data_IF_911586154658
#
_entry.id   IF_911586154658
#
_cell.length_a   1.000
_cell.length_b   1.000
_cell.length_c   1.000
_cell.angle_alpha   90.00
_cell.angle_beta   90.00
_cell.angle_gamma   90.00
#
_symmetry.space_group_name_H-M   'P 1'
#
loop_
_entity.id
_entity.type
_entity.pdbx_description
1 polymer ?
#
# COMPACT_ATOMS: atom_id res chain seq x y z
N UNK A 1 1.16 36.33 8.11
CA UNK A 1 1.48 35.54 9.26
C UNK A 1 1.52 33.60 8.47
N UNK A 2 2.74 33.87 7.81
CA UNK A 2 2.57 32.51 7.23
C UNK A 2 2.18 31.34 7.96
N UNK A 3 1.50 30.22 8.10
CA UNK A 3 0.99 29.01 8.91
C UNK A 3 2.49 28.54 8.46
N UNK A 4 3.50 28.24 9.44
CA UNK A 4 4.48 26.55 9.45
C UNK A 4 3.61 25.32 9.68
N UNK A 5 3.13 24.95 8.03
CA UNK A 5 3.10 23.55 8.51
C UNK A 5 3.97 22.71 8.03
N UNK A 6 4.76 22.15 9.26
CA UNK A 6 5.12 20.88 9.60
C UNK A 6 4.51 20.00 8.65
N UNK A 7 5.34 19.69 7.88
CA UNK A 7 4.71 18.80 6.62
C UNK A 7 5.03 17.65 7.61
N UNK A 8 4.28 17.03 8.06
CA UNK A 8 3.96 15.44 8.02
C UNK A 8 3.62 15.23 6.65
N UNK A 9 4.68 14.20 6.51
CA UNK A 9 4.87 13.24 4.89
C UNK A 9 3.11 12.47 5.35
N UNK A 10 2.28 12.81 4.90
CA UNK A 10 1.28 11.86 4.43
C UNK A 10 1.69 10.82 3.77
N UNK A 11 0.61 9.34 4.06
CA UNK A 11 0.71 8.70 3.03
C UNK A 11 0.01 8.98 1.52
N UNK A 12 0.79 8.53 0.65
CA UNK A 12 0.16 9.04 -0.87
C UNK A 12 -1.05 9.02 -1.43
N UNK A 13 -1.78 7.50 -0.37
CA UNK A 13 -3.25 7.34 -0.71
C UNK A 13 -4.13 8.09 -0.11
N UNK A 14 -3.71 8.64 1.17
CA UNK A 14 -4.43 10.15 1.89
C UNK A 14 -4.12 11.32 0.92
N UNK A 15 -3.27 11.52 0.30
CA UNK A 15 -3.13 12.23 -1.21
C UNK A 15 -3.87 12.54 -2.16
N UNK A 16 -4.20 11.21 -2.41
CA UNK A 16 -5.02 10.81 -3.73
C UNK A 16 -6.32 11.19 -3.13
N UNK A 17 -7.09 10.22 -2.25
CA UNK A 17 -8.09 11.04 -1.48
C UNK A 17 -8.23 12.58 -1.26
N UNK A 18 -7.39 13.15 -0.50
CA UNK A 18 -7.64 14.70 -0.44
C UNK A 18 -7.58 15.64 -2.00
N UNK A 19 -7.24 15.17 -2.83
CA UNK A 19 -6.98 15.21 -3.90
C UNK A 19 -7.95 15.52 -4.70
N UNK A 20 -8.69 14.55 -4.90
CA UNK A 20 -10.37 14.14 -5.16
C UNK A 20 -11.23 15.54 -4.58
N UNK A 21 -11.30 15.63 -2.82
CA UNK A 21 -11.65 16.89 -2.34
C UNK A 21 -11.24 18.27 -3.03
N UNK A 22 -10.14 18.03 -3.44
CA UNK A 22 -9.53 19.58 -3.93
C UNK A 22 -10.29 19.71 -5.40
N UNK A 23 -10.77 18.93 -6.03
CA UNK A 23 -10.94 19.01 -7.23
C UNK A 23 -12.30 19.57 -7.60
N UNK A 24 -12.84 19.75 -6.15
CA UNK A 24 -14.31 19.92 -6.09
C UNK A 24 -14.45 21.54 -6.38
N UNK A 25 -15.68 21.70 -7.25
CA UNK A 25 -15.83 23.37 -7.36
C UNK A 25 -15.78 24.21 -6.40
N UNK A 26 -16.25 23.89 -5.30
CA UNK A 26 -16.52 24.46 -3.67
C UNK A 26 -15.84 24.80 -2.70
N UNK A 27 -14.18 25.26 -3.33
CA UNK A 27 -13.52 25.20 -1.99
C UNK A 27 -13.69 25.82 -0.43
N UNK A 28 -14.43 27.26 -0.82
CA UNK A 28 -15.02 28.10 0.18
C UNK A 28 -16.22 27.15 1.37
N UNK A 29 -16.50 26.13 0.60
CA UNK A 29 -17.15 24.65 1.51
C UNK A 29 -16.56 24.17 2.32
N UNK A 30 -15.75 23.61 1.27
CA UNK A 30 -14.92 22.03 2.21
C UNK A 30 -13.72 22.67 2.81
N UNK A 31 -13.42 24.21 3.29
CA UNK A 31 -12.89 24.69 3.83
C UNK A 31 -13.71 24.79 5.68
N UNK A 32 -14.53 25.50 5.37
CA UNK A 32 -15.77 25.33 6.54
C UNK A 32 -15.59 23.59 6.86
N UNK A 33 -15.98 22.79 5.84
CA UNK A 33 -16.24 21.04 6.78
C UNK A 33 -14.87 21.16 6.89
N UNK A 34 -13.37 21.45 6.41
CA UNK A 34 -12.50 21.19 7.37
C UNK A 34 -12.06 21.69 9.11
N UNK A 35 -12.63 23.04 8.85
CA UNK A 35 -12.61 23.59 10.34
C UNK A 35 -13.58 22.73 10.96
N UNK A 36 -14.80 22.14 10.43
CA UNK A 36 -16.14 21.31 11.35
C UNK A 36 -15.59 20.38 11.99
N UNK A 37 -14.94 19.42 10.89
CA UNK A 37 -13.92 18.27 11.18
C UNK A 37 -13.08 18.55 12.44
N UNK A 38 -12.41 19.26 12.69
CA UNK A 38 -11.21 19.67 13.41
C UNK A 38 -11.11 20.43 14.69
N UNK A 39 -13.14 20.91 14.77
CA UNK A 39 -13.42 21.52 16.35
C UNK A 39 -14.32 20.20 16.94
N UNK A 40 -14.21 19.11 16.05
CA UNK A 40 -14.49 17.58 17.29
C UNK A 40 -16.04 17.38 16.92
N UNK A 41 -16.73 18.15 15.98
CA UNK A 41 -18.08 18.08 15.50
C UNK A 41 -19.09 16.43 14.76
N UNK A 42 -17.99 15.90 14.28
CA UNK A 42 -18.23 14.55 14.10
C UNK A 42 -17.88 13.57 15.54
N UNK A 43 -18.91 13.16 15.57
CA UNK A 43 -19.28 12.18 17.27
C UNK A 43 -18.80 11.02 17.41
N UNK A 44 -19.29 10.31 16.06
CA UNK A 44 -18.59 9.52 15.54
C UNK A 44 -18.57 8.82 14.26
N UNK A 45 -17.52 7.83 13.34
CA UNK A 45 -17.97 7.09 12.10
C UNK A 45 -17.94 5.59 12.61
N UNK A 46 -18.26 4.96 11.86
CA UNK A 46 -19.23 3.65 11.90
C UNK A 46 -18.40 2.52 10.46
N UNK A 47 -17.95 1.66 10.67
CA UNK A 47 -17.92 1.18 9.20
C UNK A 47 -18.73 -0.25 9.17
N UNK A 48 -19.61 0.09 8.19
CA UNK A 48 -21.15 -1.24 8.08
C UNK A 48 -20.81 -1.43 6.52
N UNK A 49 -20.45 -2.82 6.57
CA UNK A 49 -19.83 -3.46 4.77
C UNK A 49 -18.89 -1.99 3.90
N UNK A 50 -19.85 -1.76 3.10
CA UNK A 50 -19.68 -0.83 1.61
C UNK A 50 -20.02 0.56 2.48
N UNK A 51 -20.53 0.46 3.77
CA UNK A 51 -20.71 1.60 4.00
C UNK A 51 -20.52 2.37 4.94
N UNK A 52 -20.12 4.17 5.59
CA UNK A 52 -19.60 4.67 6.34
C UNK A 52 -20.97 5.28 6.96
N UNK A 53 -21.14 5.45 8.13
CA UNK A 53 -22.30 5.68 9.07
C UNK A 53 -21.65 6.50 9.90
N UNK A 54 -22.07 8.30 10.00
CA UNK A 54 -21.53 8.90 10.90
C UNK A 54 -22.64 9.72 11.62
N UNK A 55 -22.60 10.19 12.45
CA UNK A 55 -22.98 11.09 13.35
C UNK A 55 -22.15 12.23 13.73
N UNK A 56 -23.15 13.67 12.73
CA UNK A 56 -22.39 14.81 12.80
C UNK A 56 -23.23 15.71 13.61
N UNK A 57 -22.45 16.64 14.42
CA UNK A 57 -23.26 17.57 15.86
C UNK A 57 -23.88 18.46 14.63
N UNK A 58 -24.57 18.98 14.48
CA UNK A 58 -25.15 20.31 13.87
C UNK A 58 -25.79 21.64 14.71
N UNK A 59 -26.97 22.41 14.20
CA UNK A 59 -27.35 22.80 14.47
C UNK A 59 -28.65 22.69 16.03
N UNK A 60 -29.01 21.66 15.23
CA UNK A 60 -30.30 20.46 15.97
C UNK A 60 -29.61 20.00 16.84
N UNK A 61 -30.51 19.43 18.52
CA UNK A 61 -30.03 19.11 19.70
C UNK A 61 -29.60 17.76 19.40
N UNK A 62 -30.34 17.03 18.33
CA UNK A 62 -29.80 15.37 17.48
C UNK A 62 -28.93 15.57 16.47
N UNK A 63 -27.41 14.42 16.78
CA UNK A 63 -26.83 14.76 15.83
C UNK A 63 -27.09 13.99 14.07
N UNK A 64 -26.93 15.11 13.01
CA UNK A 64 -27.16 14.81 11.76
C UNK A 64 -26.77 13.37 11.57
N UNK A 65 -27.39 12.66 10.75
CA UNK A 65 -27.12 11.09 10.17
C UNK A 65 -26.18 11.34 8.65
N UNK A 66 -24.71 10.96 9.15
CA UNK A 66 -24.29 10.72 7.34
C UNK A 66 -24.08 9.63 7.32
N UNK A 67 -24.10 9.12 5.69
CA UNK A 67 -23.92 8.08 5.14
C UNK A 67 -23.07 8.16 3.88
N UNK A 68 -22.18 7.34 3.60
CA UNK A 68 -21.00 7.66 2.67
C UNK A 68 -20.76 6.34 2.02
N UNK A 69 -20.66 6.08 0.97
CA UNK A 69 -20.74 4.55 0.30
C UNK A 69 -19.92 5.33 -1.10
N UNK A 70 -19.15 3.73 -2.00
CA UNK A 70 -18.60 3.63 -2.95
C UNK A 70 -19.12 2.92 -3.75
N UNK A 71 -19.63 2.58 -4.54
CA UNK A 71 -20.13 1.57 -5.79
C UNK A 71 -19.08 0.79 -5.82
N UNK A 72 -19.51 -0.75 -4.99
CA UNK A 72 -18.13 -1.69 -5.01
C UNK A 72 -18.49 -2.61 -5.85
N UNK A 73 -16.97 -3.30 -5.69
CA UNK A 73 -16.94 -4.41 -7.08
C UNK A 73 -17.39 -5.60 -6.97
N UNK A 74 -17.77 -6.43 -7.75
CA UNK A 74 -18.92 -7.76 -8.00
C UNK A 74 -17.39 -8.96 -7.22
N UNK A 75 -18.25 -10.28 -6.93
CA UNK A 75 -17.26 -11.16 -6.57
C UNK A 75 -15.98 -11.53 -7.40
N UNK A 76 -16.70 -11.15 -8.99
CA UNK A 76 -15.97 -11.66 -10.26
C UNK A 76 -14.61 -10.47 -9.99
N UNK A 77 -14.93 -9.09 -10.33
CA UNK A 77 -14.18 -8.20 -10.12
C UNK A 77 -13.09 -8.15 -9.41
N UNK A 78 -13.38 -8.77 -7.88
CA UNK A 78 -12.42 -8.74 -6.98
C UNK A 78 -11.55 -10.13 -7.01
N UNK A 79 -12.08 -11.02 -7.45
CA UNK A 79 -11.50 -12.10 -7.82
C UNK A 79 -10.01 -11.60 -9.09
N UNK A 80 -10.58 -11.34 -10.03
CA UNK A 80 -9.39 -10.67 -10.91
C UNK A 80 -8.98 -9.86 -10.61
N UNK A 81 -8.69 -8.96 -9.58
CA UNK A 81 -7.99 -8.11 -8.77
C UNK A 81 -6.99 -8.79 -8.12
N UNK A 82 -7.61 -9.92 -7.18
CA UNK A 82 -6.50 -10.72 -5.93
C UNK A 82 -5.77 -11.82 -6.95
N UNK A 83 -6.75 -12.09 -8.15
CA UNK A 83 -5.15 -12.71 -9.17
C UNK A 83 -4.17 -11.95 -9.37
N UNK A 84 -4.37 -11.42 -10.17
CA UNK A 84 -3.55 -10.07 -10.82
C UNK A 84 -2.34 -10.09 -9.63
N UNK A 85 -2.86 -9.47 -8.12
CA UNK A 85 -1.95 -9.06 -6.87
C UNK A 85 -1.30 -10.58 -6.18
N UNK A 86 -1.73 -11.38 -7.09
CA UNK A 86 -0.76 -12.62 -6.33
C UNK A 86 0.17 -12.96 -7.36
N UNK A 87 0.05 -12.55 -8.72
CA UNK A 87 0.97 -12.37 -9.30
C UNK A 87 2.88 -12.18 -8.58
N UNK A 88 2.55 -11.08 -8.02
CA UNK A 88 3.56 -10.48 -6.83
C UNK A 88 3.90 -10.50 -6.17
N UNK A 89 4.49 -11.28 -5.56
CA UNK A 89 4.71 -11.55 -3.85
C UNK A 89 4.59 -10.11 -3.04
N UNK A 90 5.07 -8.95 -3.47
CA UNK A 90 5.49 -8.14 -2.92
C UNK A 90 4.22 -6.68 -2.51
N UNK A 91 3.22 -7.30 -3.26
CA UNK A 91 1.96 -6.83 -3.07
C UNK A 91 1.09 -7.38 -1.71
N UNK A 92 1.37 -8.97 -1.67
CA UNK A 92 0.93 -9.64 -0.75
C UNK A 92 2.21 -9.31 0.50
N UNK A 93 2.99 -8.97 0.53
CA UNK A 93 3.87 -8.96 1.52
C UNK A 93 3.40 -7.52 2.47
N UNK A 94 3.26 -6.39 1.06
CA UNK A 94 3.06 -4.82 1.56
C UNK A 94 1.81 -4.83 2.98
N UNK A 95 0.54 -5.46 1.84
CA UNK A 95 -0.48 -5.72 2.37
C UNK A 95 -0.81 -6.71 3.50
N UNK A 96 0.06 -7.75 3.67
CA UNK A 96 0.12 -8.12 5.37
C UNK A 96 0.74 -7.63 6.24
N UNK A 97 1.80 -6.52 6.20
CA UNK A 97 2.35 -5.46 7.01
C UNK A 97 1.76 -4.43 7.00
N UNK A 98 0.22 -3.99 6.62
CA UNK A 98 -0.60 -2.93 6.60
C UNK A 98 -0.30 -1.84 5.70
N UNK A 99 0.66 -2.18 4.77
CA UNK A 99 0.72 -0.90 4.02
C UNK A 99 0.51 -0.92 2.53
N UNK A 100 -0.20 0.19 2.22
CA UNK A 100 -0.83 0.39 0.63
C UNK A 100 0.00 0.48 -0.43
N UNK A 101 0.34 -0.87 -1.13
CA UNK A 101 1.56 -0.75 -2.03
C UNK A 101 1.50 0.33 -3.19
N UNK A 102 2.50 1.45 -3.51
CA UNK A 102 2.54 2.50 -4.46
C UNK A 102 2.38 2.11 -5.94
N UNK A 103 2.57 0.83 -6.08
CA UNK A 103 1.65 0.04 -7.30
C UNK A 103 -0.11 -0.21 -7.29
N UNK A 104 -0.21 -0.30 -6.16
CA UNK A 104 -1.92 -0.89 -6.55
C UNK A 104 -2.81 -0.81 -7.39
N UNK A 105 -2.88 0.46 -7.75
CA UNK A 105 -3.94 1.08 -9.23
C UNK A 105 -3.26 0.55 -9.97
N UNK A 106 -2.42 -0.23 -10.36
CA UNK A 106 -1.97 -0.69 -11.90
C UNK A 106 -2.89 -1.63 -11.83
N UNK A 107 -2.65 -2.95 -10.63
CA UNK A 107 -3.31 -3.81 -10.37
C UNK A 107 -4.72 -4.03 -11.04
N UNK A 108 -5.70 -2.96 -10.13
CA UNK A 108 -7.17 -2.55 -10.51
C UNK A 108 -7.04 -2.27 -11.84
N UNK A 109 -6.68 -1.63 -12.41
CA UNK A 109 -6.48 -0.65 -14.14
C UNK A 109 -6.54 -1.66 -14.81
N UNK A 110 -5.60 -2.59 -14.54
CA UNK A 110 -5.33 -3.51 -15.61
C UNK A 110 -6.65 -4.56 -15.80
N UNK A 111 -7.47 -4.76 -14.55
CA UNK A 111 -8.88 -5.15 -14.84
C UNK A 111 -9.91 -4.16 -15.23
N UNK A 112 -9.29 -2.78 -15.14
CA UNK A 112 -10.26 -1.89 -15.94
C UNK A 112 -11.23 -1.55 -14.82
N UNK A 113 -10.75 -1.37 -13.48
CA UNK A 113 -11.43 -0.91 -12.42
C UNK A 113 -10.55 0.09 -12.02
N UNK A 114 -10.99 1.07 -11.03
CA UNK A 114 -10.08 2.01 -10.50
C UNK A 114 -10.83 1.92 -9.17
N UNK A 115 -9.68 1.57 -7.92
CA UNK A 115 -9.83 1.34 -6.33
C UNK A 115 -10.38 2.96 -5.64
N UNK A 116 -9.20 4.10 -6.12
CA UNK A 116 -9.72 5.32 -6.13
C UNK A 116 -10.65 5.96 -6.51
N UNK A 117 -11.80 6.71 -5.94
CA UNK A 117 -12.89 7.22 -7.28
C UNK A 117 -12.01 8.40 -7.78
N UNK A 118 -12.43 8.99 -9.18
CA UNK A 118 -11.96 9.44 -10.46
C UNK A 118 -12.59 11.23 -9.65
N UNK A 119 -13.68 11.01 -9.23
CA UNK A 119 -14.51 12.27 -9.14
C UNK A 119 -15.26 12.21 -7.85
N UNK A 120 -15.39 13.36 -7.41
CA UNK A 120 -16.19 13.35 -5.89
C UNK A 120 -17.72 12.94 -6.29
N UNK A 121 -17.79 12.98 -7.05
CA UNK A 121 -19.69 12.37 -7.80
C UNK A 121 -19.64 10.69 -7.83
N UNK A 122 -18.25 9.74 -7.42
CA UNK A 122 -18.21 8.65 -7.45
C UNK A 122 -18.76 8.38 -6.18
N UNK A 123 -18.26 9.46 -5.17
CA UNK A 123 -18.67 8.86 -4.01
C UNK A 123 -19.96 9.19 -3.20
N UNK A 124 -20.68 8.45 -3.21
CA UNK A 124 -21.99 8.79 -3.04
C UNK A 124 -22.36 9.09 -1.71
N UNK A 125 -22.94 10.41 -1.24
CA UNK A 125 -23.27 10.70 -0.27
C UNK A 125 -24.60 11.00 0.59
N UNK A 126 -25.18 10.62 1.80
CA UNK A 126 -26.40 11.48 1.96
C UNK A 126 -26.27 12.10 3.71
N UNK A 127 -27.13 13.34 3.94
CA UNK A 127 -27.16 13.61 5.08
C UNK A 127 -28.66 14.64 5.63
N UNK A 128 -28.85 13.88 6.58
CA UNK A 128 -30.01 14.05 7.22
C UNK A 128 -30.61 16.35 7.40
N UNK A 129 -29.09 16.75 7.04
CA UNK A 129 -29.28 18.11 7.79
C UNK A 129 -30.18 18.72 6.35
N UNK A 130 -30.53 19.95 6.96
CA UNK A 130 -31.71 21.04 5.96
C UNK A 130 -30.66 21.21 4.68
N UNK A 131 -29.58 21.61 4.63
CA UNK A 131 -28.68 22.10 3.17
C UNK A 131 -29.06 20.86 2.46
N UNK A 132 -29.56 21.44 0.98
CA UNK A 132 -29.97 20.75 -0.17
C UNK A 132 -28.13 20.43 -0.90
N UNK A 133 -27.27 20.59 -0.75
CA UNK A 133 -26.01 20.93 -1.43
C UNK A 133 -25.41 19.51 -0.93
N UNK A 134 -24.92 19.05 -1.72
CA UNK A 134 -24.28 17.39 -1.42
C UNK A 134 -22.81 17.65 -2.30
N UNK A 135 -21.72 17.69 -1.40
CA UNK A 135 -21.68 17.53 -0.27
C UNK A 135 -22.01 18.63 0.61
N UNK A 136 -23.11 18.94 1.45
CA UNK A 136 -22.90 19.80 2.72
C UNK A 136 -21.91 19.94 3.59
N UNK A 137 -21.71 20.78 4.34
CA UNK A 137 -20.78 20.95 5.38
C UNK A 137 -20.16 19.87 6.32
N UNK A 138 -21.33 19.18 6.44
CA UNK A 138 -21.05 17.59 7.44
C UNK A 138 -20.76 16.56 6.74
N UNK A 139 -21.25 16.45 5.29
CA UNK A 139 -20.51 15.17 4.66
C UNK A 139 -18.70 15.21 4.49
N UNK A 140 -18.89 16.85 4.15
CA UNK A 140 -17.10 17.30 3.58
C UNK A 140 -16.57 16.71 5.14
N UNK A 141 -16.85 17.37 6.32
CA UNK A 141 -16.09 16.94 7.73
C UNK A 141 -16.14 15.47 7.56
N UNK A 142 -16.40 14.38 7.41
CA UNK A 142 -16.71 12.91 7.52
C UNK A 142 -15.14 12.74 6.01
N UNK A 143 -15.34 13.22 4.92
CA UNK A 143 -14.39 13.22 4.09
C UNK A 143 -13.15 13.35 4.64
N UNK A 144 -13.16 14.51 5.20
CA UNK A 144 -11.85 14.76 5.72
C UNK A 144 -11.31 13.33 6.27
N UNK A 145 -12.13 13.60 7.51
CA UNK A 145 -11.74 12.28 8.72
C UNK A 145 -11.59 10.73 8.09
N UNK A 146 -12.35 10.72 7.13
CA UNK A 146 -12.00 9.47 6.44
C UNK A 146 -10.62 9.82 5.56
N UNK A 147 -10.08 10.29 5.13
CA UNK A 147 -8.70 10.74 4.93
C UNK A 147 -7.70 10.50 6.04
N UNK A 148 -8.00 10.86 6.98
CA UNK A 148 -6.86 10.83 8.54
C UNK A 148 -7.20 8.86 8.85
N UNK A 149 -8.24 8.26 8.82
CA UNK A 149 -8.49 6.79 8.75
C UNK A 149 -7.82 6.34 7.57
N UNK A 150 -7.93 6.77 6.47
CA UNK A 150 -6.80 5.60 5.74
C UNK A 150 -5.69 5.94 5.45
N UNK A 151 -4.88 6.72 6.31
CA UNK A 151 -3.89 6.78 6.99
C UNK A 151 -3.51 5.92 8.42
N UNK A 152 -4.69 5.43 9.03
CA UNK A 152 -4.27 4.39 10.03
C UNK A 152 -4.22 3.15 9.31
N UNK A 153 -5.44 2.97 8.49
CA UNK A 153 -5.56 1.51 7.90
C UNK A 153 -5.77 1.74 6.40
N UNK A 154 -5.49 1.54 5.33
CA UNK A 154 -5.67 1.43 4.00
C UNK A 154 -6.66 0.56 3.69
N UNK A 155 -6.84 -0.53 4.62
CA UNK A 155 -7.68 -1.60 3.91
C UNK A 155 -9.77 -1.14 4.13
N UNK A 156 -9.36 0.25 4.46
CA UNK A 156 -10.76 1.17 4.87
C UNK A 156 -11.57 1.41 3.36
N UNK A 157 -10.32 1.23 2.52
CA UNK A 157 -10.52 1.86 0.78
C UNK A 157 -11.43 0.36 0.52
N UNK A 158 -10.61 -0.38 0.68
CA UNK A 158 -10.92 -2.11 0.12
C UNK A 158 -12.73 -2.02 0.85
N UNK A 159 -12.59 -2.10 2.20
CA UNK A 159 -13.96 -2.03 2.60
C UNK A 159 -14.77 -1.67 1.72
N UNK A 160 -14.58 -0.34 1.82
CA UNK A 160 -15.65 0.78 0.20
C UNK A 160 -16.14 0.57 -0.53
N UNK A 161 -15.13 -0.39 -1.47
CA UNK A 161 -15.13 -1.59 -2.67
C UNK A 161 -15.54 -2.80 -2.27
N UNK A 162 -16.08 -3.03 -1.18
CA UNK A 162 -16.96 -4.24 -0.64
C UNK A 162 -15.92 -5.86 -0.59
N UNK A 163 -14.91 -5.24 0.01
CA UNK A 163 -13.96 -6.35 0.46
C UNK A 163 -13.15 -5.81 2.01
N UNK A 164 -12.76 -6.95 2.69
CA UNK A 164 -12.51 -6.76 3.90
C UNK A 164 -11.24 -7.38 3.79
N UNK A 165 -10.03 -6.34 4.72
CA UNK A 165 -8.75 -7.20 4.97
C UNK A 165 -8.72 -8.88 4.98
N UNK A 166 -9.65 -9.62 5.91
CA UNK A 166 -9.74 -10.77 5.87
C UNK A 166 -9.78 -11.69 4.98
N UNK A 167 -10.43 -11.06 4.23
CA UNK A 167 -11.26 -11.75 3.16
C UNK A 167 -10.16 -11.45 2.23
N UNK A 168 -9.49 -10.64 2.08
CA UNK A 168 -8.31 -10.22 0.61
C UNK A 168 -7.27 -11.53 1.07
N UNK A 169 -6.46 -11.20 2.51
CA UNK A 169 -5.73 -11.96 2.87
C UNK A 169 -5.73 -13.51 2.49
N UNK A 170 -7.18 -14.05 3.48
CA UNK A 170 -7.47 -15.24 2.83
C UNK A 170 -7.63 -15.80 1.36
N UNK A 171 -7.83 -14.85 0.73
CA UNK A 171 -7.90 -14.96 -1.07
C UNK A 171 -6.50 -15.56 -1.45
N UNK A 172 -5.54 -14.37 -0.88
CA UNK A 172 -3.75 -14.42 -0.98
C UNK A 172 -3.00 -15.72 -0.58
N UNK A 173 -3.95 -15.86 0.69
CA UNK A 173 -3.23 -17.19 1.13
C UNK A 173 -3.32 -18.61 0.32
N UNK A 174 -4.92 -18.45 0.08
CA UNK A 174 -5.35 -20.05 -0.40
C UNK A 174 -4.73 -20.08 -1.94
N UNK A 175 -4.40 -19.14 -2.91
CA UNK A 175 -3.52 -18.85 -3.95
C UNK A 175 -2.50 -19.28 -3.99
N UNK A 176 -1.41 -18.52 -2.67
CA UNK A 176 -0.38 -19.48 -2.91
C UNK A 176 0.00 -20.67 -2.40
N UNK A 177 -1.20 -21.32 -1.64
CA UNK A 177 -1.00 -22.62 -1.68
C UNK A 177 -1.41 -23.80 -3.13
N UNK A 178 -2.31 -23.09 -3.54
CA UNK A 178 -2.68 -23.75 -5.20
C UNK A 178 -1.41 -23.59 -5.60
N UNK A 179 -0.72 -22.56 -5.85
CA UNK A 179 0.62 -22.62 -6.59
C UNK A 179 1.21 -23.72 -6.18
N UNK A 180 1.56 -24.00 -5.10
CA UNK A 180 2.48 -24.74 -4.32
C UNK A 180 2.02 -26.46 -4.74
N UNK A 181 0.62 -26.38 -4.83
CA UNK A 181 0.41 -27.35 -5.21
C UNK A 181 0.40 -28.38 -6.65
N UNK A 182 0.44 -27.11 -7.45
CA UNK A 182 0.23 -27.04 -9.00
C UNK A 182 1.89 -27.22 -9.42
N UNK A 183 2.98 -26.62 -8.59
CA UNK A 183 4.23 -27.21 -8.43
C UNK A 183 4.10 -28.18 -8.17
N UNK A 184 3.97 -29.21 -7.70
CA UNK A 184 3.92 -30.28 -7.02
C UNK A 184 3.13 -31.87 -8.21
N UNK A 185 2.85 -31.23 -9.27
CA UNK A 185 1.80 -32.11 -10.18
C UNK A 185 3.09 -32.28 -11.15
N UNK A 186 4.20 -31.68 -11.29
CA UNK A 186 5.61 -31.82 -12.34
C UNK A 186 6.89 -32.55 -11.42
N UNK A 187 6.47 -33.87 -11.62
CA UNK A 187 7.69 -34.79 -10.74
C UNK A 187 7.48 -34.55 -9.59
N UNK A 188 7.82 -35.67 -8.66
CA UNK A 188 8.09 -36.22 -7.89
C UNK A 188 10.14 -36.22 -7.99
N UNK A 189 10.53 -34.67 -7.49
CA UNK A 189 12.15 -34.80 -7.78
C UNK A 189 12.49 -35.04 -6.35
N UNK A 190 12.47 -36.22 -6.51
CA UNK A 190 13.37 -36.83 -5.64
C UNK A 190 14.81 -36.14 -4.90
N UNK A 191 14.45 -35.51 -4.18
CA UNK A 191 15.67 -34.39 -3.19
C UNK A 191 16.51 -35.87 -2.80
N UNK A 192 17.56 -35.51 -3.64
CA UNK A 192 18.95 -36.90 -3.56
C UNK A 192 19.36 -36.74 -2.44
N UNK A 193 19.35 -37.92 -1.47
CA UNK A 193 19.55 -38.31 -0.39
C UNK A 193 21.41 -37.47 -0.64
N UNK A 194 21.48 -36.43 0.27
CA UNK A 194 23.18 -35.61 0.02
C UNK A 194 23.87 -37.02 0.40
N UNK A 195 24.69 -38.03 -0.41
CA UNK A 195 25.38 -38.98 -0.20
C UNK A 195 26.81 -39.00 0.10
N UNK A 196 27.39 -37.41 0.27
CA UNK A 196 28.48 -37.11 0.48
C UNK A 196 28.33 -35.95 2.19
N UNK A 197 28.97 -36.05 2.81
CA UNK A 197 29.09 -35.46 4.00
C UNK A 197 29.68 -34.12 3.64
N UNK A 198 28.99 -33.11 4.36
CA UNK A 198 28.99 -31.64 4.34
C UNK A 198 30.24 -31.51 4.83
N UNK A 199 31.22 -30.64 3.96
CA UNK A 199 32.25 -30.08 4.56
C UNK A 199 32.33 -28.74 4.62
N UNK A 200 31.99 -28.55 6.03
CA UNK A 200 31.70 -27.32 5.75
C UNK A 200 32.30 -25.93 5.91
N UNK A 201 33.85 -25.95 5.86
CA UNK A 201 35.21 -25.67 5.41
C UNK A 201 35.30 -25.43 4.11
N UNK A 202 34.55 -26.22 3.23
CA UNK A 202 34.48 -25.80 1.65
C UNK A 202 33.10 -25.62 1.33
N UNK A 203 32.29 -25.05 1.98
CA UNK A 203 30.60 -25.27 1.62
C UNK A 203 30.53 -23.85 0.68
N UNK A 204 31.71 -23.09 0.81
CA UNK A 204 31.49 -21.24 -0.20
C UNK A 204 32.46 -21.94 -1.28
N UNK A 205 32.66 -22.86 -1.58
CA UNK A 205 34.44 -23.32 -2.97
C UNK A 205 32.64 -23.85 -4.07
N UNK A 206 33.42 -23.37 -5.39
CA UNK A 206 32.02 -23.89 -6.47
C UNK A 206 33.47 -24.49 -6.98
N UNK A 207 33.33 -26.13 -7.22
CA UNK A 207 34.25 -26.82 -7.63
C UNK A 207 33.77 -27.14 -9.38
N UNK A 208 32.59 -26.69 -9.28
CA UNK A 208 31.91 -26.97 -10.60
C UNK A 208 30.96 -25.20 -10.98
N UNK A 209 31.13 -24.92 -12.41
CA UNK A 209 30.58 -23.71 -12.48
C UNK A 209 28.87 -24.05 -12.52
N UNK A 210 27.82 -23.13 -12.15
CA UNK A 210 26.51 -22.83 -11.85
C UNK A 210 25.99 -23.71 -13.57
N UNK A 211 25.31 -24.62 -13.64
CA UNK A 211 24.28 -24.68 -14.00
C UNK A 211 23.98 -23.34 -14.87
N UNK A 212 23.93 -23.31 -16.27
CA UNK A 212 23.56 -21.91 -16.77
C UNK A 212 21.90 -21.96 -16.87
N UNK A 213 21.01 -23.10 -17.05
CA UNK A 213 19.75 -23.20 -16.75
C UNK A 213 19.44 -22.27 -15.22
N UNK A 214 20.01 -22.39 -14.40
CA UNK A 214 20.00 -22.16 -12.50
C UNK A 214 20.09 -20.89 -12.88
N UNK A 215 20.39 -20.06 -13.75
CA UNK A 215 21.53 -18.66 -13.91
C UNK A 215 20.94 -18.18 -14.15
N UNK A 216 19.56 -17.86 -14.57
CA UNK A 216 18.06 -16.41 -15.14
C UNK A 216 18.72 -14.96 -14.22
N UNK A 217 19.60 -14.57 -14.56
CA UNK A 217 19.96 -12.73 -14.43
C UNK A 217 18.81 -12.25 -15.05
N UNK A 218 17.56 -12.09 -14.89
CA UNK A 218 16.53 -10.83 -15.20
C UNK A 218 16.81 -9.92 -14.74
N UNK A 219 16.90 -8.54 -15.52
CA UNK A 219 16.75 -7.31 -15.06
C UNK A 219 15.21 -6.95 -14.51
N UNK A 220 15.59 -6.58 -13.02
CA UNK A 220 13.92 -6.43 -12.72
C UNK A 220 13.15 -5.57 -13.15
N UNK A 221 11.78 -6.15 -13.22
CA UNK A 221 10.84 -5.16 -14.09
C UNK A 221 10.93 -3.54 -13.07
N UNK A 222 10.83 -3.84 -12.38
CA UNK A 222 10.72 -2.35 -11.65
C UNK A 222 12.24 -1.22 -11.44
N UNK A 223 11.76 0.08 -10.95
CA UNK A 223 13.85 0.45 -10.65
C UNK A 223 13.98 0.52 -9.40
N UNK A 224 12.89 -0.36 -7.98
CA UNK A 224 13.14 -0.56 -6.81
C UNK A 224 13.97 -1.91 -7.02
N UNK A 225 15.59 -1.03 -5.59
CA UNK A 225 16.43 -2.57 -5.48
C UNK A 225 16.01 -3.17 -4.37
N UNK A 226 16.85 -3.85 -4.14
CA UNK A 226 16.88 -4.43 -2.82
C UNK A 226 16.64 -3.80 -1.71
N UNK A 227 17.68 -2.64 -1.11
CA UNK A 227 17.74 -1.79 -0.37
C UNK A 227 16.35 -0.97 0.03
N UNK A 228 15.46 -0.57 -1.56
CA UNK A 228 14.02 -0.57 -1.51
C UNK A 228 12.99 -1.48 -0.45
N UNK A 229 13.12 -2.16 -0.67
CA UNK A 229 12.46 -3.46 -0.40
C UNK A 229 12.85 -3.32 1.46
N UNK A 230 14.01 -3.43 1.70
CA UNK A 230 14.19 -3.69 3.40
C UNK A 230 14.28 -2.78 4.07
N UNK A 231 14.27 -1.49 3.13
CA UNK A 231 13.94 -0.09 3.83
C UNK A 231 15.21 0.60 4.84
N UNK A 232 15.04 1.52 5.95
CA UNK A 232 16.27 1.90 6.76
C UNK A 232 16.51 0.80 7.61
N UNK A 233 18.23 0.72 7.61
CA UNK A 233 18.73 -0.10 8.14
C UNK A 233 18.77 0.55 9.79
N UNK A 234 18.10 -0.19 11.02
CA UNK A 234 18.14 0.54 12.23
C UNK A 234 19.71 0.15 12.97
N UNK A 235 19.98 1.27 13.30
CA UNK A 235 21.25 1.39 13.76
C UNK A 235 21.15 1.63 15.21
N UNK A 236 22.05 1.06 16.03
CA UNK A 236 22.24 1.07 17.94
C UNK A 236 22.13 2.76 18.44
N UNK A 237 22.54 3.60 17.26
CA UNK A 237 22.37 4.61 18.44
C UNK A 237 21.28 5.81 18.75
N UNK A 238 20.26 4.08 18.11
CA UNK A 238 18.78 4.74 18.70
C UNK A 238 18.19 4.97 20.10
N UNK A 239 18.80 4.81 20.84
CA UNK A 239 18.82 5.21 22.40
C UNK A 239 19.08 6.53 22.70
N UNK A 240 19.85 7.49 21.99
CA UNK A 240 19.84 8.72 22.71
C UNK A 240 19.02 10.37 22.27
N UNK A 241 18.15 10.67 23.13
CA UNK A 241 17.13 11.38 22.63
C UNK A 241 17.17 12.70 21.84
N UNK A 242 18.08 12.84 21.00
CA UNK A 242 18.17 14.18 19.99
C UNK A 242 17.50 13.21 18.46
N UNK A 243 16.51 13.90 17.82
CA UNK A 243 15.80 13.93 16.84
C UNK A 243 16.46 14.16 15.61
N UNK A 244 17.27 15.40 15.69
CA UNK A 244 17.61 15.79 14.43
C UNK A 244 19.28 14.79 14.31
N UNK A 245 19.28 14.00 14.93
CA UNK A 245 20.48 13.03 14.56
C UNK A 245 20.32 12.06 14.50
N UNK A 246 18.90 11.44 14.75
CA UNK A 246 18.44 9.76 14.19
C UNK A 246 18.32 9.88 12.86
N UNK A 247 17.85 10.75 11.57
CA UNK A 247 17.88 10.69 10.65
C UNK A 247 19.54 10.45 9.82
N UNK A 248 20.07 11.09 10.25
CA UNK A 248 21.87 11.29 9.48
C UNK A 248 22.53 10.37 9.09
N UNK A 249 22.53 9.59 10.12
CA UNK A 249 23.12 8.20 10.12
C UNK A 249 22.96 7.07 9.35
N UNK A 250 21.61 6.68 9.67
CA UNK A 250 21.06 5.51 8.80
C UNK A 250 21.05 6.28 7.34
N UNK A 251 20.76 7.56 7.18
CA UNK A 251 20.16 7.90 5.90
C UNK A 251 21.93 7.89 5.24
N UNK A 252 23.18 8.29 5.78
CA UNK A 252 24.23 8.44 5.09
C UNK A 252 24.53 6.57 4.82
N UNK A 253 24.08 5.56 5.49
CA UNK A 253 24.57 4.44 5.14
C UNK A 253 23.50 4.12 4.44
N UNK A 254 22.12 3.96 3.90
CA UNK A 254 21.59 4.17 2.85
C UNK A 254 22.09 4.63 1.15
N UNK A 255 22.38 6.00 1.64
CA UNK A 255 22.88 6.58 0.43
C UNK A 255 24.59 5.97 -0.05
N UNK A 256 25.44 5.40 1.47
CA UNK A 256 26.63 4.40 0.67
C UNK A 256 26.13 3.69 0.02
N UNK A 257 25.26 2.24 0.50
CA UNK A 257 24.78 1.33 0.27
C UNK A 257 24.18 1.25 -1.34
N UNK A 258 23.29 2.28 -1.33
CA UNK A 258 22.59 2.39 -2.18
C UNK A 258 23.99 2.86 -3.80
N UNK A 259 24.83 3.47 -3.69
CA UNK A 259 25.99 3.81 -4.27
C UNK A 259 26.87 2.55 -4.49
N UNK A 260 26.61 1.74 -3.52
CA UNK A 260 27.68 0.62 -3.28
C UNK A 260 26.48 -0.25 -4.69
N UNK A 261 25.69 -0.85 -4.42
CA UNK A 261 24.61 -1.47 -5.19
C UNK A 261 24.53 -1.27 -6.54
N UNK A 262 24.43 -0.18 -6.82
CA UNK A 262 24.86 0.53 -8.03
C UNK A 262 25.70 -0.02 -8.75
N UNK A 263 26.68 0.35 -8.01
CA UNK A 263 28.34 0.19 -9.30
C UNK A 263 28.44 -1.52 -9.02
N UNK A 264 28.02 -2.71 -7.96
CA UNK A 264 28.39 -3.83 -8.22
C UNK A 264 26.94 -4.19 -9.52
N UNK A 265 26.18 -3.92 -9.58
CA UNK A 265 25.14 -4.38 -10.15
C UNK A 265 25.67 -4.37 -11.46
N UNK A 266 25.98 -3.20 -11.58
CA UNK A 266 26.48 -2.07 -13.31
C UNK A 266 27.78 -3.69 -13.58
N UNK A 267 28.72 -3.53 -12.80
CA UNK A 267 29.92 -4.46 -12.71
C UNK A 267 29.59 -6.07 -13.15
N UNK A 268 28.69 -6.59 -12.27
CA UNK A 268 28.40 -8.04 -12.17
C UNK A 268 27.52 -8.03 -13.77
N UNK A 269 26.51 -7.00 -14.38
CA UNK A 269 26.12 -7.04 -15.89
C UNK A 269 27.39 -7.07 -16.83
N UNK A 270 28.78 -6.45 -16.59
CA UNK A 270 29.35 -6.00 -17.61
C UNK A 270 30.29 -7.31 -17.30
N UNK A 271 30.44 -7.84 -16.20
CA UNK A 271 31.03 -9.48 -16.30
C UNK A 271 30.47 -10.55 -16.81
N UNK A 272 29.01 -10.32 -16.76
CA UNK A 272 28.46 -11.64 -17.07
C UNK A 272 28.25 -11.10 -18.57
N UNK A 273 28.18 -9.98 -18.94
CA UNK A 273 28.34 -10.27 -20.74
C UNK A 273 29.02 -10.25 -21.41
N UNK A 274 30.55 -10.40 -20.58
CA UNK A 274 32.09 -11.08 -21.37
C UNK A 274 32.03 -12.47 -21.12
N UNK A 275 31.63 -12.94 -19.99
CA UNK A 275 31.96 -15.01 -20.12
C UNK A 275 30.75 -15.28 -21.46
N UNK A 276 30.03 -15.16 -22.16
CA UNK A 276 29.85 -15.38 -23.74
C UNK A 276 30.74 -15.20 -24.41
N UNK A 277 32.02 -14.89 -24.84
CA UNK A 277 32.63 -15.13 -26.09
C UNK A 277 33.72 -15.98 -25.52
#
# INVERSE_FOLDING_TARGET
>A
MADNYTQISREWWVEQWLGLLDSYRFKKRLERARVYAREGNVRSIEFQGQKVFARVQGTEVEPYQVSIWLDAFSDEEWQYAIETMSEKAIYSAKLLAGEMPANIEKVFTANGLSLFPFKLDDVRSKCSCPDKANPCKHIGAVYYLLADRFGEDPFVLFQLRGRTKEQILETLRQMRSRGTEKQKSGGETQIPKLQYPLKVEHFWQYDEPLESSLVVIVPPPSSETVLDVLGTIPLANDATENADAKTTASETVMKYLNTVYQAVSQQAIVSAMKVGE
#
